data_IF_301294918214
#
_entry.id   IF_301294918214
#
_cell.length_a   1.000
_cell.length_b   1.000
_cell.length_c   1.000
_cell.angle_alpha   90.00
_cell.angle_beta   90.00
_cell.angle_gamma   90.00
#
_symmetry.space_group_name_H-M   'P 1'
#
loop_
_entity.id
_entity.type
_entity.pdbx_description
1 polymer ?
#
# COMPACT_ATOMS: atom_id res chain seq x y z
N UNK A 1 -24.44 13.50 14.86
CA UNK A 1 -25.09 11.98 14.21
C UNK A 1 -23.74 11.41 12.90
N UNK A 2 -24.40 9.94 13.31
CA UNK A 2 -22.97 9.33 12.81
C UNK A 2 -22.92 9.21 11.56
N UNK A 3 -21.82 9.48 10.54
CA UNK A 3 -21.62 9.05 9.20
C UNK A 3 -22.48 7.84 8.61
N UNK A 4 -23.29 7.75 7.58
CA UNK A 4 -24.02 6.40 6.41
C UNK A 4 -22.67 5.87 6.33
N UNK A 5 -22.88 5.05 6.10
CA UNK A 5 -21.56 3.85 5.21
C UNK A 5 -21.46 3.98 3.86
N UNK A 6 -22.62 4.51 3.15
CA UNK A 6 -22.58 5.04 1.92
C UNK A 6 -21.57 6.24 1.41
N UNK A 7 -21.25 7.06 2.79
CA UNK A 7 -20.64 8.44 2.55
C UNK A 7 -19.61 8.29 3.27
N UNK A 8 -18.99 7.18 3.78
CA UNK A 8 -17.57 7.05 4.28
C UNK A 8 -16.57 7.12 3.44
N UNK A 9 -16.50 6.91 1.95
CA UNK A 9 -15.49 6.61 1.11
C UNK A 9 -15.51 7.49 0.31
N UNK A 10 -16.85 8.61 0.27
CA UNK A 10 -16.96 10.08 -0.55
C UNK A 10 -16.57 11.05 0.55
N UNK A 11 -16.38 11.24 2.00
CA UNK A 11 -15.93 12.01 2.93
C UNK A 11 -14.53 12.84 2.50
N UNK A 12 -14.63 13.67 3.25
CA UNK A 12 -13.70 14.61 2.57
C UNK A 12 -12.82 14.71 4.17
N UNK A 13 -11.30 13.87 3.30
CA UNK A 13 -10.23 13.26 4.13
C UNK A 13 -8.80 13.54 3.38
N UNK A 14 -7.97 13.79 4.03
CA UNK A 14 -7.03 13.73 3.15
C UNK A 14 -6.07 12.42 2.68
N UNK A 15 -6.28 11.70 3.52
CA UNK A 15 -6.49 9.75 3.33
C UNK A 15 -7.32 9.28 3.74
N UNK A 16 -7.68 8.18 3.04
CA UNK A 16 -8.42 7.64 2.93
C UNK A 16 -7.60 5.86 2.96
N UNK A 17 -8.15 5.11 4.40
CA UNK A 17 -7.35 4.16 4.69
C UNK A 17 -8.12 3.05 4.83
N UNK A 18 -8.45 1.76 3.91
CA UNK A 18 -9.28 0.91 3.62
C UNK A 18 -8.74 -0.25 4.09
N UNK A 19 -9.08 -0.63 5.20
CA UNK A 19 -8.57 -1.60 6.34
C UNK A 19 -9.37 -3.04 6.54
N UNK A 20 -10.08 -3.41 6.22
CA UNK A 20 -11.04 -4.46 6.06
C UNK A 20 -10.94 -5.56 5.50
N UNK A 21 -11.99 -5.06 4.46
CA UNK A 21 -12.37 -6.32 3.05
C UNK A 21 -11.43 -5.94 1.42
N UNK A 22 -11.01 -6.78 1.04
CA UNK A 22 -10.67 -6.02 -0.29
C UNK A 22 -11.61 -5.67 -1.64
N UNK A 23 -11.18 -5.18 -2.51
CA UNK A 23 -12.13 -4.37 -3.59
C UNK A 23 -12.99 -3.03 -3.47
N UNK A 24 -12.77 -2.91 -1.93
CA UNK A 24 -13.34 -1.52 -1.73
C UNK A 24 -13.61 0.06 -2.46
N UNK A 25 -11.98 -0.11 -3.01
CA UNK A 25 -11.80 1.03 -4.43
C UNK A 25 -12.27 0.26 -5.80
N UNK A 26 -13.19 0.01 -6.60
CA UNK A 26 -13.72 -0.06 -7.27
C UNK A 26 -14.12 0.72 -8.77
N UNK A 27 -14.68 0.31 -9.67
CA UNK A 27 -15.23 1.24 -10.87
C UNK A 27 -16.95 2.00 -10.48
N UNK A 28 -17.22 1.83 -9.41
CA UNK A 28 -18.29 2.23 -8.87
C UNK A 28 -17.66 3.24 -7.88
N UNK A 29 -17.13 2.94 -6.56
CA UNK A 29 -16.27 3.42 -5.87
C UNK A 29 -14.96 4.78 -6.11
N UNK A 30 -14.79 4.73 -6.94
CA UNK A 30 -13.35 5.33 -7.06
C UNK A 30 -14.09 6.93 -7.57
N UNK A 31 -14.90 7.37 -7.95
CA UNK A 31 -15.37 8.25 -8.63
C UNK A 31 -15.91 8.84 -7.64
N UNK A 32 -16.64 8.46 -6.97
CA UNK A 32 -16.59 9.47 -5.19
C UNK A 32 -15.57 9.74 -4.29
N UNK A 33 -14.42 8.96 -4.58
CA UNK A 33 -13.44 9.72 -3.64
C UNK A 33 -12.94 10.93 -3.88
N UNK A 34 -13.15 11.53 -2.73
CA UNK A 34 -12.45 12.99 -2.37
C UNK A 34 -11.05 12.82 -1.98
N UNK A 35 -10.63 11.84 -1.36
CA UNK A 35 -9.59 11.73 -0.52
C UNK A 35 -7.93 11.67 -1.38
N UNK A 36 -7.12 12.45 -1.02
CA UNK A 36 -5.92 12.92 -1.76
C UNK A 36 -4.81 11.58 -1.75
N UNK A 37 -4.65 10.67 -0.49
CA UNK A 37 -3.96 9.69 -0.80
C UNK A 37 -4.89 8.62 -0.35
N UNK A 38 -4.66 6.97 -0.93
CA UNK A 38 -4.87 5.85 -0.64
C UNK A 38 -4.41 4.75 0.46
N UNK A 39 -4.18 4.65 1.42
CA UNK A 39 -3.41 3.90 2.08
C UNK A 39 -3.74 3.05 3.44
N UNK A 40 -4.84 2.20 2.84
CA UNK A 40 -4.61 1.41 3.94
C UNK A 40 -3.86 -0.36 3.94
N UNK A 41 -4.78 -1.04 5.18
CA UNK A 41 -4.11 -1.64 5.32
C UNK A 41 -4.64 -3.14 4.52
N UNK A 42 -5.74 -3.14 4.54
CA UNK A 42 -6.59 -3.99 3.45
C UNK A 42 -5.81 -4.92 2.37
N UNK A 43 -5.60 -6.49 2.14
CA UNK A 43 -5.74 -6.99 1.18
C UNK A 43 -6.24 -6.97 -0.34
N UNK A 44 -5.71 -6.50 -1.39
CA UNK A 44 -6.73 -6.15 -2.67
C UNK A 44 -7.59 -4.96 -2.09
N UNK A 45 -6.62 -3.91 -2.16
CA UNK A 45 -7.51 -2.72 -2.15
C UNK A 45 -8.34 -2.72 -3.00
N UNK A 46 -7.60 -2.09 -3.94
CA UNK A 46 -8.40 -2.51 -5.83
C UNK A 46 -8.87 -3.40 -6.64
N UNK A 47 -9.83 -3.35 -6.69
CA UNK A 47 -10.97 -4.46 -7.06
C UNK A 47 -10.00 -5.25 -8.82
N UNK A 48 -9.41 -4.23 -9.12
CA UNK A 48 -8.53 -4.77 -10.62
C UNK A 48 -7.20 -3.91 -11.19
N UNK A 49 -6.17 -4.27 -11.25
CA UNK A 49 -4.93 -3.44 -11.46
C UNK A 49 -5.15 -2.35 -12.22
N UNK A 50 -6.43 -1.86 -13.31
CA UNK A 50 -6.76 -0.77 -14.27
C UNK A 50 -7.07 0.28 -13.39
N UNK A 51 -7.59 -0.49 -11.96
CA UNK A 51 -8.32 1.01 -11.14
C UNK A 51 -7.20 1.77 -10.24
N UNK A 52 -5.65 1.39 -10.11
CA UNK A 52 -4.45 1.98 -10.00
C UNK A 52 -4.11 2.79 -11.17
N UNK A 53 -4.26 3.07 -12.44
CA UNK A 53 -3.97 3.75 -13.49
C UNK A 53 -4.90 5.10 -13.48
N UNK A 54 -6.24 4.57 -12.98
CA UNK A 54 -7.19 5.29 -13.20
C UNK A 54 -7.40 6.77 -11.78
N UNK A 55 -6.31 6.06 -10.54
CA UNK A 55 -6.28 6.73 -9.53
C UNK A 55 -5.06 8.00 -9.80
N UNK A 56 -4.11 7.40 -11.22
CA UNK A 56 -3.26 8.67 -11.61
C UNK A 56 -3.88 9.77 -12.12
N UNK A 57 -5.47 9.43 -12.73
CA UNK A 57 -6.43 10.41 -13.96
C UNK A 57 -6.88 11.29 -12.73
N UNK A 58 -7.02 10.98 -11.66
CA UNK A 58 -7.99 11.70 -10.36
C UNK A 58 -6.99 12.23 -9.76
N UNK A 59 -5.90 12.34 -9.88
CA UNK A 59 -4.73 13.29 -8.82
C UNK A 59 -4.58 12.54 -7.27
N UNK A 60 -4.93 11.10 -7.48
CA UNK A 60 -4.84 10.25 -6.01
C UNK A 60 -3.93 9.30 -6.22
N UNK A 61 -3.30 9.62 -4.92
CA UNK A 61 -2.01 9.04 -4.42
C UNK A 61 -2.07 7.58 -4.01
N UNK A 62 -2.18 6.50 -3.93
CA UNK A 62 -1.88 5.01 -3.97
C UNK A 62 -0.74 4.57 -3.09
N UNK A 63 -1.27 4.15 -1.61
CA UNK A 63 0.02 3.25 -1.61
C UNK A 63 -0.20 1.99 -1.24
N UNK A 64 0.07 0.77 -2.36
CA UNK A 64 0.01 -0.28 -2.82
C UNK A 64 -0.23 -1.27 -1.46
N UNK A 65 -0.91 -2.18 -1.34
CA UNK A 65 -1.79 -3.30 -0.11
C UNK A 65 -0.24 -3.73 0.18
N UNK A 66 0.09 -5.30 -0.83
CA UNK A 66 1.33 -5.68 -0.05
C UNK A 66 2.97 -4.93 0.24
N UNK A 67 3.13 -3.94 0.01
CA UNK A 67 3.87 -2.68 0.49
C UNK A 67 3.58 -2.26 1.80
N UNK A 68 2.72 -1.68 1.58
CA UNK A 68 2.25 -0.86 3.32
C UNK A 68 1.85 -2.03 4.12
N UNK A 69 1.17 -2.73 3.97
CA UNK A 69 0.38 -3.54 5.01
C UNK A 69 1.89 -4.85 5.17
N UNK A 70 3.14 -4.28 5.24
CA UNK A 70 3.48 -5.86 5.06
C UNK A 70 4.58 -5.88 6.55
N UNK A 71 4.30 -4.99 7.54
CA UNK A 71 4.74 -5.16 8.95
C UNK A 71 4.29 -6.64 9.37
N UNK A 72 3.61 -7.57 9.14
CA UNK A 72 3.38 -8.06 9.73
C UNK A 72 4.29 -9.67 9.22
N UNK A 73 4.04 -9.27 7.96
CA UNK A 73 5.27 -10.79 7.42
C UNK A 73 6.66 -10.68 7.74
N UNK A 74 7.30 -9.12 8.26
CA UNK A 74 8.18 -8.88 8.60
C UNK A 74 8.50 -9.19 9.94
N UNK A 75 7.36 -9.08 10.92
CA UNK A 75 7.80 -9.41 12.63
C UNK A 75 7.57 -11.03 12.43
N UNK A 76 6.56 -11.90 11.29
CA UNK A 76 6.95 -12.83 11.40
C UNK A 76 8.39 -13.70 10.80
N UNK A 77 8.98 -13.04 10.00
CA UNK A 77 10.55 -13.68 9.71
C UNK A 77 11.45 -13.16 10.65
N UNK A 78 11.32 -12.48 11.64
CA UNK A 78 12.14 -12.12 12.41
C UNK A 78 11.87 -13.53 13.78
N UNK A 79 10.08 -13.82 14.04
CA UNK A 79 9.81 -14.77 14.84
C UNK A 79 10.50 -16.09 14.88
N UNK A 80 10.37 -16.30 13.59
CA UNK A 80 11.20 -17.51 12.66
C UNK A 80 12.66 -18.12 13.04
N UNK A 81 13.42 -17.19 12.21
CA UNK A 81 15.09 -16.72 12.12
C UNK A 81 15.62 -17.02 13.66
N UNK A 82 14.71 -16.70 15.15
CA UNK A 82 15.60 -17.28 16.44
C UNK A 82 16.68 -16.33 17.21
N UNK A 83 17.40 -15.49 16.22
CA UNK A 83 18.99 -15.10 16.45
C UNK A 83 19.07 -14.29 17.30
N UNK A 84 17.92 -13.99 18.29
CA UNK A 84 18.36 -12.72 19.06
C UNK A 84 17.56 -12.90 20.04
N UNK A 85 17.60 -12.39 21.45
CA UNK A 85 17.33 -11.96 22.58
C UNK A 85 15.74 -11.16 22.67
N UNK A 86 15.12 -11.10 23.11
CA UNK A 86 13.83 -10.33 22.95
C UNK A 86 13.50 -8.43 22.48
N UNK A 87 14.86 -7.95 23.55
CA UNK A 87 14.80 -6.50 23.15
C UNK A 87 15.41 -6.57 21.58
N UNK A 88 16.33 -6.99 21.30
CA UNK A 88 17.27 -7.18 20.31
C UNK A 88 16.37 -7.30 19.03
N UNK A 89 15.54 -8.64 19.12
CA UNK A 89 14.70 -9.02 17.89
C UNK A 89 13.25 -7.46 17.41
N UNK A 90 13.39 -6.90 18.95
CA UNK A 90 11.80 -5.95 18.35
C UNK A 90 12.90 -4.60 18.08
N UNK A 91 13.84 -4.48 18.19
CA UNK A 91 14.99 -3.50 17.40
C UNK A 91 14.93 -3.50 16.25
N UNK A 92 15.28 -4.84 15.60
CA UNK A 92 15.56 -5.46 14.58
C UNK A 92 14.46 -5.03 13.42
N UNK A 93 13.19 -5.64 14.00
CA UNK A 93 11.55 -5.44 13.35
C UNK A 93 11.62 -3.94 13.24
N UNK A 94 11.37 -2.90 13.84
CA UNK A 94 11.18 -1.52 14.20
C UNK A 94 12.08 -1.13 13.21
N UNK A 95 13.55 -1.69 13.04
CA UNK A 95 13.98 -1.01 11.88
C UNK A 95 13.74 -1.68 10.12
N UNK A 96 13.52 -3.06 10.75
CA UNK A 96 12.98 -3.13 9.24
C UNK A 96 11.47 -2.65 8.78
N UNK A 97 10.57 -2.62 9.59
CA UNK A 97 9.51 -1.92 9.26
C UNK A 97 9.60 -0.60 9.08
N UNK A 98 10.52 0.35 9.17
CA UNK A 98 10.60 1.55 9.18
C UNK A 98 11.11 1.88 7.39
N UNK A 99 11.48 0.76 6.47
CA UNK A 99 12.05 0.62 5.28
C UNK A 99 10.76 0.69 4.98
N UNK A 100 9.50 -0.02 4.72
CA UNK A 100 8.45 0.06 4.03
C UNK A 100 8.04 1.50 3.61
N UNK A 101 8.34 2.62 4.62
CA UNK A 101 8.32 3.55 4.68
C UNK A 101 9.32 4.59 2.91
N UNK A 102 10.84 3.95 3.16
CA UNK A 102 11.91 3.89 1.77
C UNK A 102 11.13 3.55 0.86
N UNK A 103 10.72 2.27 0.80
CA UNK A 103 9.95 1.37 -0.60
C UNK A 103 8.69 1.63 -1.04
N UNK A 104 7.99 2.67 -0.63
CA UNK A 104 6.83 3.62 -0.57
C UNK A 104 7.45 5.04 -1.77
N UNK A 105 8.52 5.51 -0.81
CA UNK A 105 9.07 6.57 -1.82
C UNK A 105 9.61 6.22 -2.70
N UNK A 106 10.25 5.17 -3.15
CA UNK A 106 10.62 5.13 -4.05
C UNK A 106 9.64 4.56 -4.91
N UNK A 107 8.68 3.95 -4.79
CA UNK A 107 7.50 3.80 -5.55
C UNK A 107 6.88 4.83 -6.50
N UNK A 108 6.86 6.05 -5.12
CA UNK A 108 5.95 7.08 -5.71
C UNK A 108 7.11 7.94 -6.27
N UNK A 109 8.44 8.04 -6.33
CA UNK A 109 9.03 8.57 -7.25
C UNK A 109 9.12 8.08 -8.57
N UNK A 110 8.91 6.57 -8.27
CA UNK A 110 9.08 6.28 -10.12
C UNK A 110 7.63 6.46 -10.66
N UNK A 111 6.71 6.34 -9.65
CA UNK A 111 5.50 6.75 -10.15
C UNK A 111 5.15 7.78 -11.17
N UNK A 112 5.50 8.66 -10.43
CA UNK A 112 5.96 9.95 -10.97
C UNK A 112 6.83 10.54 -12.01
N UNK A 113 8.12 9.77 -11.95
CA UNK A 113 8.97 9.82 -13.09
C UNK A 113 8.74 9.34 -14.86
N UNK A 114 7.68 8.30 -14.31
CA UNK A 114 7.32 7.29 -15.61
C UNK A 114 5.76 7.35 -16.15
N UNK A 115 5.09 7.72 -15.03
CA UNK A 115 4.01 8.33 -15.30
C UNK A 115 2.95 6.61 -15.50
N UNK A 116 3.14 5.69 -14.99
CA UNK A 116 3.07 4.44 -14.37
C UNK A 116 2.30 4.07 -12.98
N UNK A 117 0.96 3.56 -12.51
CA UNK A 117 0.65 3.56 -11.17
C UNK A 117 1.74 2.84 -10.50
N UNK A 118 1.62 3.71 -9.35
CA UNK A 118 1.97 2.74 -8.07
C UNK A 118 2.19 1.37 -7.83
N UNK A 119 1.01 0.95 -8.55
CA UNK A 119 0.71 -0.71 -8.29
C UNK A 119 1.47 -1.19 -9.09
N UNK A 120 1.49 -0.89 -10.43
CA UNK A 120 2.50 -1.46 -11.62
C UNK A 120 3.80 -1.12 -11.04
N UNK A 121 4.26 -0.31 -10.68
CA UNK A 121 5.78 -0.16 -10.33
C UNK A 121 5.93 -0.74 -9.32
N UNK A 122 5.24 -1.00 -8.28
CA UNK A 122 5.40 -1.95 -7.23
C UNK A 122 5.73 -3.41 -7.77
N UNK A 123 4.38 -4.12 -8.72
CA UNK A 123 4.94 -5.02 -8.78
C UNK A 123 6.06 -5.17 -9.76
N UNK A 124 6.71 -4.40 -10.78
CA UNK A 124 8.32 -4.36 -11.48
C UNK A 124 9.13 -4.55 -10.49
N UNK A 125 8.98 -3.77 -9.08
CA UNK A 125 10.19 -4.19 -8.70
C UNK A 125 9.75 -5.32 -7.59
N UNK A 126 8.96 -5.80 -7.52
CA UNK A 126 9.10 -7.36 -6.77
C UNK A 126 9.54 -8.14 -8.15
N UNK A 127 9.18 -8.06 -9.13
CA UNK A 127 9.20 -9.23 -10.31
C UNK A 127 10.99 -9.41 -10.33
N UNK A 128 11.55 -7.93 -10.79
CA UNK A 128 12.71 -7.68 -10.55
C UNK A 128 13.66 -7.96 -9.04
N UNK A 129 13.50 -8.77 -8.61
CA UNK A 129 14.06 -8.97 -7.24
C UNK A 129 13.94 -10.90 -7.13
N UNK A 130 13.37 -11.15 -8.07
CA UNK A 130 12.98 -12.77 -8.43
C UNK A 130 13.30 -13.31 -9.78
N UNK A 131 13.85 -12.17 -10.63
CA UNK A 131 14.79 -12.69 -11.50
C UNK A 131 15.92 -13.04 -11.41
N UNK A 132 16.42 -14.01 -12.46
CA UNK A 132 18.17 -14.21 -12.17
C UNK A 132 19.00 -12.94 -12.28
N UNK A 133 20.01 -12.40 -12.14
CA UNK A 133 20.90 -11.92 -12.17
C UNK A 133 21.85 -12.50 -13.33
N UNK A 134 21.89 -12.19 -14.29
CA UNK A 134 23.44 -12.50 -15.96
C UNK A 134 24.44 -12.65 -14.65
#
# INVERSE_FOLDING_TARGET
MPLPVAEILSSQVDVLAPCALGGAINAQTIKGIKAKIIAGAANNQLSEQSIGDQLIDLDILYAPDFVINAGGIIDIHYQRTRTSSAPVARQLINMHVEKIADTLGVIFIKSNETGLSCQLIAEQMAEAKFKPRD
#
